data_IF_025282410921
#
_entry.id   IF_025282410921
#
_cell.length_a   1.000
_cell.length_b   1.000
_cell.length_c   1.000
_cell.angle_alpha   90.00
_cell.angle_beta   90.00
_cell.angle_gamma   90.00
#
_symmetry.space_group_name_H-M   'P 1'
#
loop_
_entity.id
_entity.type
_entity.pdbx_description
1 polymer ?
#
# COMPACT_ATOMS: atom_id res chain seq x y z
N UNK A 1 -0.07 17.00 5.82
CA UNK A 1 0.19 17.37 4.23
C UNK A 1 1.35 16.46 4.13
N UNK A 2 1.11 15.63 2.43
CA UNK A 2 2.27 14.66 2.22
C UNK A 2 2.56 14.81 1.12
N UNK A 3 4.08 15.30 0.72
CA UNK A 3 4.54 15.59 -0.97
C UNK A 3 4.41 14.49 -1.58
N UNK A 4 4.19 13.41 -1.45
CA UNK A 4 4.07 11.77 -2.46
C UNK A 4 3.37 12.72 -3.87
N UNK A 5 3.39 12.34 -4.66
CA UNK A 5 2.40 12.75 -6.28
C UNK A 5 2.47 11.16 -6.92
N UNK A 6 2.58 9.90 -6.06
CA UNK A 6 2.11 9.03 -6.61
C UNK A 6 0.79 8.50 -5.91
N UNK A 7 -0.33 8.26 -6.48
CA UNK A 7 -1.49 8.36 -5.13
C UNK A 7 -2.56 7.28 -6.17
N UNK A 8 -2.85 6.11 -5.41
CA UNK A 8 -4.23 5.02 -5.75
C UNK A 8 -4.84 4.62 -4.58
N UNK A 9 -6.25 5.01 -4.91
CA UNK A 9 -7.42 4.40 -4.10
C UNK A 9 -7.32 3.27 -4.26
N UNK A 10 -8.17 2.06 -3.38
CA UNK A 10 -8.40 1.04 -3.30
C UNK A 10 -8.66 0.40 -2.47
N UNK A 11 -8.96 -1.32 -1.87
CA UNK A 11 -9.84 -2.14 -1.40
C UNK A 11 -8.57 -2.81 -0.83
N UNK A 12 -8.27 -2.86 1.18
CA UNK A 12 -7.78 -3.64 1.78
C UNK A 12 -7.93 -5.35 1.12
N UNK A 13 -7.68 -6.41 0.46
CA UNK A 13 -7.91 -7.43 0.18
C UNK A 13 -7.24 -8.46 1.07
N UNK A 14 -6.09 -8.49 1.37
CA UNK A 14 -5.51 -9.06 2.49
C UNK A 14 -4.52 -8.60 3.28
N UNK A 15 -4.04 -9.08 4.89
CA UNK A 15 -3.24 -8.44 5.29
C UNK A 15 -2.63 -9.45 6.02
N UNK A 16 -0.99 -9.67 5.76
CA UNK A 16 0.00 -11.04 6.56
C UNK A 16 0.76 -10.15 7.55
N UNK A 17 0.41 -10.65 8.45
CA UNK A 17 1.35 -9.76 9.64
C UNK A 17 2.29 -10.72 9.80
N UNK A 18 4.10 -10.07 10.03
CA UNK A 18 4.95 -10.68 10.55
C UNK A 18 5.37 -10.54 11.62
N UNK A 19 6.80 -10.54 12.06
CA UNK A 19 6.80 -10.33 13.44
C UNK A 19 7.61 -8.45 13.75
N UNK A 20 8.06 -7.74 12.54
CA UNK A 20 7.65 -6.45 12.30
C UNK A 20 7.07 -5.81 11.40
N UNK A 21 7.31 -6.19 9.82
CA UNK A 21 6.51 -5.74 8.99
C UNK A 21 4.95 -6.25 9.19
N UNK A 22 4.03 -6.29 8.19
CA UNK A 22 2.55 -6.55 7.95
C UNK A 22 3.18 -6.28 6.30
N UNK A 23 2.19 -7.10 5.32
CA UNK A 23 2.48 -6.97 4.60
C UNK A 23 0.60 -6.74 4.05
N UNK A 24 0.78 -5.77 2.97
CA UNK A 24 -0.89 -5.20 2.69
C UNK A 24 -0.69 -5.64 1.20
N UNK A 25 -2.57 -5.98 0.64
CA UNK A 25 -2.57 -6.12 -0.59
C UNK A 25 -3.75 -5.53 -0.53
N UNK A 26 -3.57 -4.51 -1.63
CA UNK A 26 -4.29 -3.65 -2.24
C UNK A 26 -4.93 -3.41 -3.17
N UNK A 27 -6.40 -3.66 -3.81
CA UNK A 27 -7.01 -3.64 -5.12
C UNK A 27 -7.02 -2.59 -5.52
N UNK A 28 -6.36 -2.22 -6.75
CA UNK A 28 -7.13 -0.79 -7.25
C UNK A 28 -6.84 -1.02 -8.75
N UNK A 29 -7.63 -0.57 -9.24
CA UNK A 29 -8.39 -0.92 -10.45
C UNK A 29 -7.98 -1.52 -11.25
N UNK A 30 -8.56 -3.06 -10.46
CA UNK A 30 -8.29 -4.34 -11.07
C UNK A 30 -6.61 -4.64 -11.18
N UNK A 31 -5.67 -4.05 -10.35
CA UNK A 31 -4.23 -4.48 -10.41
C UNK A 31 -3.97 -4.71 -8.49
N UNK A 32 -3.02 -5.70 -8.43
CA UNK A 32 -3.09 -5.64 -6.98
C UNK A 32 -1.63 -4.63 -6.80
N UNK A 33 -1.68 -3.70 -5.74
CA UNK A 33 -0.49 -3.40 -4.99
C UNK A 33 -0.37 -3.82 -3.57
N UNK A 34 1.27 -4.19 -3.53
CA UNK A 34 1.79 -4.42 -2.60
C UNK A 34 2.33 -3.17 -1.51
N UNK A 35 2.13 -3.46 -0.25
CA UNK A 35 2.78 -2.92 0.07
C UNK A 35 3.29 -3.05 1.21
N UNK A 36 4.36 -2.78 2.28
CA UNK A 36 5.05 -2.94 3.71
C UNK A 36 5.13 -1.84 4.31
N UNK A 37 4.67 -2.46 5.41
CA UNK A 37 4.35 -1.39 6.80
C UNK A 37 4.66 -1.91 8.21
N UNK A 38 5.17 -1.15 8.73
CA UNK A 38 5.77 -1.51 10.52
C UNK A 38 3.84 -2.11 11.02
N UNK A 39 4.37 -2.85 11.86
CA UNK A 39 3.14 -3.49 12.58
C UNK A 39 2.63 -2.64 13.83
N UNK A 40 3.65 -1.17 13.95
CA UNK A 40 3.05 0.10 14.31
C UNK A 40 1.89 0.41 13.75
N UNK A 41 2.42 0.78 12.71
CA UNK A 41 1.75 2.00 11.43
C UNK A 41 0.33 0.89 11.37
N UNK A 42 0.22 -0.42 11.07
CA UNK A 42 -1.15 -1.05 10.91
C UNK A 42 -1.87 -0.94 12.01
N UNK A 43 -1.12 -1.29 13.34
CA UNK A 43 -2.31 -0.45 14.36
C UNK A 43 -2.82 0.66 14.50
N UNK A 44 -2.04 1.70 14.40
CA UNK A 44 -2.01 3.09 14.18
C UNK A 44 -3.29 3.45 13.61
N UNK A 45 -2.87 3.32 12.11
CA UNK A 45 -3.62 3.35 11.35
C UNK A 45 -4.86 2.48 11.12
N UNK A 46 -5.42 1.75 12.39
CA UNK A 46 -6.50 0.61 12.54
C UNK A 46 -7.12 0.17 11.24
N UNK A 47 -5.70 -0.01 10.18
CA UNK A 47 -6.73 -0.80 8.66
C UNK A 47 -6.69 -2.38 9.07
N UNK A 48 -7.84 -2.56 8.17
CA UNK A 48 -9.01 -4.10 8.37
C UNK A 48 -8.72 -4.53 6.56
N UNK A 49 -9.13 -5.54 6.71
CA UNK A 49 -9.39 -6.58 5.35
C UNK A 49 -11.23 -5.90 4.92
N UNK A 50 -11.18 -5.22 3.47
CA UNK A 50 -12.26 -4.31 3.09
C UNK A 50 -11.98 -3.05 3.45
N UNK A 51 -11.22 -2.58 4.34
CA UNK A 51 -11.08 -1.14 4.12
C UNK A 51 -10.87 -0.48 2.86
N UNK A 52 -11.53 0.90 2.81
CA UNK A 52 -10.56 1.77 1.79
C UNK A 52 -9.68 2.34 2.06
N UNK A 53 -8.31 2.35 1.22
CA UNK A 53 -7.49 2.91 1.53
C UNK A 53 -6.95 4.07 0.15
N UNK A 54 -5.83 4.84 0.81
CA UNK A 54 -5.39 5.50 -0.39
C UNK A 54 -3.53 5.07 -0.54
N UNK A 55 -2.91 4.29 -1.20
CA UNK A 55 -1.88 3.73 -1.12
C UNK A 55 -1.16 4.72 -1.84
N UNK A 56 0.72 5.47 -1.41
CA UNK A 56 1.03 6.11 -1.82
C UNK A 56 2.96 6.08 -2.03
N UNK A 57 2.78 6.38 -2.81
CA UNK A 57 4.00 5.76 -3.32
C UNK A 57 5.27 7.22 -3.14
N UNK A 58 5.96 7.49 -3.08
CA UNK A 58 7.57 8.64 -2.97
C UNK A 58 7.60 8.81 -4.74
N UNK A 59 7.29 9.90 -5.37
CA UNK A 59 8.20 9.91 -6.68
C UNK A 59 9.42 9.62 -6.77
N UNK A 60 10.39 9.16 -5.97
CA UNK A 60 11.78 8.95 -6.20
C UNK A 60 12.00 7.10 -5.77
N UNK A 61 10.62 6.76 -6.06
CA UNK A 61 10.62 5.31 -5.30
C UNK A 61 10.27 4.04 -6.75
N UNK A 62 9.59 5.13 -7.64
CA UNK A 62 9.40 5.01 -8.86
C UNK A 62 10.14 4.40 -9.93
N UNK A 63 10.40 2.65 -10.56
CA UNK A 63 10.96 2.28 -11.52
C UNK A 63 10.57 2.49 -12.51
N UNK A 64 10.40 2.89 -13.56
CA UNK A 64 10.35 2.89 -15.34
C UNK A 64 11.01 1.66 -16.03
N UNK A 65 10.29 1.09 -16.52
CA UNK A 65 10.41 0.17 -17.57
C UNK A 65 9.98 0.16 -19.21
N UNK A 66 10.96 0.36 -20.04
CA UNK A 66 9.92 0.49 -21.40
C UNK A 66 10.23 -1.29 -21.73
N UNK A 67 8.57 -1.17 -21.87
CA UNK A 67 8.25 -2.44 -22.70
C UNK A 67 8.61 -2.24 -24.24
N UNK A 68 9.25 -3.17 -24.69
CA UNK A 68 9.59 -2.92 -25.86
C UNK A 68 8.32 -4.00 -26.88
#
# INVERSE_FOLDING_TARGET
>A
MISARNRARGIVRRIIQGDILSKIFVESQGDMLHAFITNNSLREMAIHEGDEVMAIVKSTELILSKEA
#
